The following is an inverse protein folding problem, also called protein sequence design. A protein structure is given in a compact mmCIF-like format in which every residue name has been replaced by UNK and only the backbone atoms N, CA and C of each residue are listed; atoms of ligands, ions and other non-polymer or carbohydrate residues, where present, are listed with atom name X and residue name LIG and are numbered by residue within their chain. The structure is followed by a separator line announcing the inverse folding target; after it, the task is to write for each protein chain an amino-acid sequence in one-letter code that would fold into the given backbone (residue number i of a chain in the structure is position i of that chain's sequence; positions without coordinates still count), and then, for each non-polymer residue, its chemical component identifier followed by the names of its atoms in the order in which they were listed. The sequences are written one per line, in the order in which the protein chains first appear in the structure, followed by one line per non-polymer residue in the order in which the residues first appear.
data_IF_256125484674
#
_entry.id   IF_256125484674
#
_cell.length_a   1.000
_cell.length_b   1.000
_cell.length_c   1.000
_cell.angle_alpha   90.00
_cell.angle_beta   90.00
_cell.angle_gamma   90.00
#
_symmetry.space_group_name_H-M   'P 1'
#
loop_
_entity.id
_entity.type
_entity.pdbx_description
1 polymer ?
#
# COMPACT_ATOMS: atom_id res chain seq x y z
N UNK A 1 -6.89 -6.24 31.18
CA UNK A 1 -6.89 -6.84 29.80
C UNK A 1 -7.60 -6.17 28.69
N UNK A 2 -7.85 -4.71 28.63
CA UNK A 2 -8.07 -3.88 27.89
C UNK A 2 -6.98 -3.49 26.57
N UNK A 3 -5.69 -3.53 27.22
CA UNK A 3 -4.32 -3.40 26.34
C UNK A 3 -3.65 -3.96 25.39
N UNK A 4 -4.42 -5.51 25.72
CA UNK A 4 -4.30 -6.38 24.21
C UNK A 4 -5.31 -6.32 23.59
N UNK A 5 -6.50 -5.96 23.58
CA UNK A 5 -7.46 -5.90 22.57
C UNK A 5 -7.06 -4.96 21.50
N UNK A 6 -6.68 -3.18 22.57
CA UNK A 6 -6.68 -2.19 21.58
C UNK A 6 -5.53 -2.92 20.22
N UNK A 7 -4.46 -3.38 20.70
CA UNK A 7 -3.28 -3.95 19.78
C UNK A 7 -3.64 -4.60 18.41
N UNK A 8 -4.78 -6.15 19.17
CA UNK A 8 -5.34 -6.68 18.16
C UNK A 8 -5.99 -5.92 17.00
N UNK A 9 -6.95 -4.99 17.36
CA UNK A 9 -7.41 -4.04 16.17
C UNK A 9 -6.52 -3.83 14.89
N UNK A 10 -5.83 -3.01 15.80
CA UNK A 10 -4.77 -1.81 15.10
C UNK A 10 -3.81 -2.68 14.30
N UNK A 11 -3.82 -4.27 14.30
CA UNK A 11 -2.91 -4.88 13.61
C UNK A 11 -4.11 -5.71 12.74
N UNK A 12 -5.61 -5.57 12.73
CA UNK A 12 -6.06 -5.77 11.77
C UNK A 12 -6.36 -4.68 10.42
N UNK A 13 -6.67 -3.41 11.62
CA UNK A 13 -6.70 -2.16 10.49
C UNK A 13 -5.43 -2.21 9.01
N UNK A 14 -4.22 -2.71 9.99
CA UNK A 14 -3.06 -2.24 9.12
C UNK A 14 -2.60 -3.80 8.50
N UNK A 15 -3.47 -5.16 8.80
CA UNK A 15 -3.47 -5.80 7.38
C UNK A 15 -4.81 -5.69 6.20
N UNK A 16 -5.91 -4.96 7.18
CA UNK A 16 -6.14 -4.50 5.91
C UNK A 16 -5.67 -3.53 4.60
N UNK A 17 -5.42 -2.24 5.71
CA UNK A 17 -4.35 -1.65 4.73
C UNK A 17 -3.46 -2.34 3.60
N UNK A 18 -3.10 -2.85 4.43
CA UNK A 18 -1.76 -4.03 3.74
C UNK A 18 -2.21 -4.90 2.22
N UNK A 19 -3.67 -5.22 2.57
CA UNK A 19 -4.21 -5.63 0.97
C UNK A 19 -4.97 -4.90 0.60
N UNK A 20 -5.06 -3.51 0.58
CA UNK A 20 -5.53 -2.20 -0.07
C UNK A 20 -4.17 -2.07 -1.18
N UNK A 21 -2.83 -1.66 -0.02
CA UNK A 21 -1.64 -1.31 -0.99
C UNK A 21 -1.27 -2.36 -1.99
N UNK A 22 -1.64 -3.41 -1.40
CA UNK A 22 -1.27 -4.96 -2.26
C UNK A 22 -2.11 -4.46 -3.85
N UNK A 23 -3.55 -4.26 -3.77
CA UNK A 23 -4.07 -4.17 -4.53
C UNK A 23 -3.52 -3.18 -6.02
N UNK A 24 -3.44 -2.02 -5.17
CA UNK A 24 -3.15 -0.65 -5.96
C UNK A 24 -1.69 -0.78 -6.61
N UNK A 25 -0.81 -1.71 -6.11
CA UNK A 25 0.47 -1.96 -6.27
C UNK A 25 0.24 -2.68 -7.92
N UNK A 26 -0.62 -3.89 -7.43
CA UNK A 26 -0.88 -4.62 -8.92
C UNK A 26 -1.61 -3.74 -10.06
N UNK A 27 -2.25 -2.85 -9.71
CA UNK A 27 -2.98 -2.02 -10.55
C UNK A 27 -2.22 -1.32 -11.19
N UNK A 28 -0.73 -0.67 -10.67
CA UNK A 28 -0.39 0.36 -10.72
C UNK A 28 0.92 -0.62 -11.90
N UNK A 29 0.74 -1.82 -11.51
CA UNK A 29 1.87 -3.32 -12.18
C UNK A 29 1.17 -3.37 -12.97
N UNK A 30 0.00 -3.69 -14.04
CA UNK A 30 -0.82 -3.79 -15.12
C UNK A 30 -0.76 -2.16 -15.92
N UNK A 31 -0.84 -1.61 -14.67
CA UNK A 31 -1.15 -0.07 -16.06
C UNK A 31 0.54 0.48 -16.59
N UNK A 32 1.41 0.00 -16.04
CA UNK A 32 2.54 -0.01 -16.81
C UNK A 32 2.78 -0.67 -17.92
N UNK A 33 2.06 -2.10 -17.69
CA UNK A 33 1.99 -2.82 -19.15
C UNK A 33 1.03 -2.33 -19.94
N UNK A 34 0.25 -1.32 -19.82
CA UNK A 34 -1.24 -0.88 -20.74
C UNK A 34 -0.96 0.40 -21.05
N UNK A 35 -0.27 1.30 -20.15
CA UNK A 35 0.07 2.80 -20.59
C UNK A 35 -1.15 3.72 -19.97
N UNK A 36 -1.88 3.14 -18.81
CA UNK A 36 -3.14 3.68 -18.76
C UNK A 36 -3.14 4.07 -17.78
N UNK A 37 -3.05 5.18 -17.17
CA UNK A 37 -2.77 5.89 -15.96
C UNK A 37 -3.50 5.44 -14.65
N UNK A 38 -3.83 4.83 -13.91
CA UNK A 38 -4.44 4.44 -12.44
C UNK A 38 -5.44 5.68 -11.73
N UNK A 39 -4.66 6.81 -11.50
CA UNK A 39 -5.15 8.13 -10.60
C UNK A 39 -5.41 9.54 -12.16
N UNK A 40 -4.57 9.33 -12.98
CA UNK A 40 -4.56 10.65 -13.89
C UNK A 40 -4.64 11.93 -13.11
N UNK A 41 -3.50 12.38 -12.22
CA UNK A 41 -2.89 13.08 -11.68
C UNK A 41 -1.99 14.16 -12.17
N UNK A 42 -2.64 14.35 -13.49
CA UNK A 42 -1.60 15.38 -14.15
C UNK A 42 -0.21 14.96 -14.14
N UNK A 43 0.28 13.87 -13.52
CA UNK A 43 1.62 13.38 -13.91
C UNK A 43 1.93 12.95 -15.46
N UNK A 44 3.37 12.56 -15.70
CA UNK A 44 3.44 12.05 -17.04
C UNK A 44 3.28 10.22 -16.16
N UNK A 45 2.50 9.30 -16.96
CA UNK A 45 2.31 8.08 -16.96
C UNK A 45 3.26 7.18 -16.12
N UNK A 46 4.21 7.20 -16.42
CA UNK A 46 5.62 6.55 -16.33
C UNK A 46 6.09 6.86 -14.63
N UNK A 47 5.89 8.34 -14.37
CA UNK A 47 6.23 8.70 -13.17
C UNK A 47 4.88 8.45 -12.54
N UNK A 48 3.90 8.93 -12.38
CA UNK A 48 2.92 8.36 -11.43
C UNK A 48 3.03 6.87 -11.17
N UNK A 49 2.71 6.07 -11.96
CA UNK A 49 3.19 4.47 -11.73
C UNK A 49 4.31 4.30 -10.88
N UNK A 50 5.50 4.57 -11.11
CA UNK A 50 6.65 4.29 -10.67
C UNK A 50 6.30 5.24 -9.59
N UNK A 51 5.89 6.27 -8.89
CA UNK A 51 5.26 6.86 -7.80
C UNK A 51 4.63 5.79 -6.72
N UNK A 52 3.55 5.22 -7.41
CA UNK A 52 2.73 4.93 -6.58
C UNK A 52 3.07 3.40 -6.36
N UNK A 53 3.63 2.77 -6.64
CA UNK A 53 4.68 1.31 -7.03
C UNK A 53 5.61 1.55 -5.63
N UNK A 54 7.08 3.00 -5.84
CA UNK A 54 7.58 2.90 -4.29
C UNK A 54 6.56 2.98 -2.95
N UNK A 55 5.57 4.13 -3.45
CA UNK A 55 4.95 4.56 -2.28
C UNK A 55 4.30 2.90 -1.37
N UNK A 56 3.86 2.50 -2.31
CA UNK A 56 2.98 0.95 -1.75
C UNK A 56 4.26 0.39 -1.27
N UNK A 57 5.01 0.06 -1.97
CA UNK A 57 6.61 -0.55 -0.91
C UNK A 57 6.87 0.15 0.40
N UNK A 58 6.96 0.71 0.31
CA UNK A 58 7.20 1.87 1.51
C UNK A 58 6.28 1.52 2.69
N UNK A 59 4.91 1.82 2.11
CA UNK A 59 3.76 1.61 2.85
C UNK A 59 3.71 0.15 3.80
N UNK A 60 3.88 -0.82 2.53
CA UNK A 60 4.11 -2.28 3.23
C UNK A 60 5.34 -2.42 3.84
N UNK A 61 6.50 -2.17 3.72
CA UNK A 61 7.41 -2.15 4.48
C UNK A 61 7.13 -1.32 6.16
N UNK A 62 6.64 -0.42 6.21
CA UNK A 62 6.40 0.23 7.21
C UNK A 62 5.30 -0.52 7.92
N UNK A 63 4.53 -1.24 7.02
CA UNK A 63 3.50 -1.80 7.97
C UNK A 63 3.58 -3.39 8.21
N UNK A 64 4.38 -4.34 7.57
CA UNK A 64 5.42 -5.20 8.16
C UNK A 64 5.93 -4.83 9.57
N UNK A 65 6.92 -3.71 9.31
CA UNK A 65 7.24 -3.01 10.41
C UNK A 65 6.92 -3.26 11.79
N UNK A 66 5.86 -2.37 11.75
CA UNK A 66 5.25 -2.17 12.86
C UNK A 66 4.40 -3.24 13.28
N UNK A 67 4.18 -4.31 12.43
CA UNK A 67 3.78 -5.71 12.93
C UNK A 67 4.49 -6.21 13.43
N UNK A 68 5.77 -6.46 13.46
CA UNK A 68 6.90 -7.32 14.01
C UNK A 68 7.23 -6.55 15.10
N UNK A 69 7.33 -5.49 15.26
CA UNK A 69 8.18 -4.72 16.52
C UNK A 69 7.31 -4.61 17.77
N UNK A 70 5.90 -5.13 17.56
CA UNK A 70 5.06 -4.30 18.00
C UNK A 70 3.75 -5.56 18.89
#
# INVERSE_FOLDING_TARGET
MEHKEHHRREISFLIFFLMIFLIIFVMALLDMRRGIPVFGIGLPYMIEDVTILVLSVIAMIKAVWHIVTY
#
